data_IF_275917192215
#
_entry.id   IF_275917192215
#
_cell.length_a   1.000
_cell.length_b   1.000
_cell.length_c   1.000
_cell.angle_alpha   90.00
_cell.angle_beta   90.00
_cell.angle_gamma   90.00
#
_symmetry.space_group_name_H-M   'P 1'
#
loop_
_entity.id
_entity.type
_entity.pdbx_description
1 polymer ?
#
# COMPACT_ATOMS: atom_id res chain seq x y z
N UNK A 1 -24.62 18.42 2.52
CA UNK A 1 -23.20 18.61 3.09
C UNK A 1 -22.37 17.75 2.87
N UNK A 2 -21.76 18.53 1.42
CA UNK A 2 -20.93 17.98 0.42
C UNK A 2 -19.75 17.73 1.49
N UNK A 3 -18.85 17.03 1.92
CA UNK A 3 -17.43 16.70 2.06
C UNK A 3 -16.53 16.27 0.21
N UNK A 4 -15.40 16.70 0.32
CA UNK A 4 -14.95 16.84 -0.49
C UNK A 4 -13.32 17.75 0.04
N UNK A 5 -12.43 16.82 0.71
CA UNK A 5 -11.00 16.98 0.53
C UNK A 5 -10.30 16.32 1.04
N UNK A 6 -9.80 15.30 -0.25
CA UNK A 6 -8.69 14.47 0.10
C UNK A 6 -7.62 15.32 -1.04
N UNK A 7 -7.01 16.02 0.04
CA UNK A 7 -6.21 17.05 -0.92
C UNK A 7 -4.81 15.95 -1.58
N UNK A 8 -5.00 15.88 -2.66
CA UNK A 8 -3.36 15.03 -3.32
C UNK A 8 -3.30 16.55 -4.09
N UNK A 9 -1.89 16.62 -3.66
CA UNK A 9 -0.81 17.86 -4.07
C UNK A 9 -0.09 16.88 -5.06
N UNK A 10 -0.70 17.90 -6.90
CA UNK A 10 0.35 17.74 -7.43
C UNK A 10 1.31 18.79 -7.54
N UNK A 11 2.10 18.39 -7.28
CA UNK A 11 3.95 19.14 -7.36
C UNK A 11 4.07 19.60 -9.22
N UNK A 12 3.92 20.78 -9.23
CA UNK A 12 4.07 21.55 -10.28
C UNK A 12 4.89 22.53 -10.59
N UNK A 13 6.02 22.32 -10.76
CA UNK A 13 7.17 23.56 -10.93
C UNK A 13 6.55 24.22 -11.96
N UNK A 14 7.07 25.61 -12.01
CA UNK A 14 6.90 26.72 -13.00
C UNK A 14 8.31 27.18 -13.30
N UNK A 15 8.62 27.20 -15.01
CA UNK A 15 9.53 27.89 -15.38
C UNK A 15 9.51 29.17 -15.46
N UNK A 16 10.42 29.87 -15.55
CA UNK A 16 10.46 31.36 -15.75
C UNK A 16 9.81 32.12 -16.46
N UNK A 17 9.17 33.33 -16.38
CA UNK A 17 8.91 34.36 -17.41
C UNK A 17 9.94 35.52 -17.19
N UNK A 18 10.49 35.85 -18.52
CA UNK A 18 11.14 37.33 -19.24
C UNK A 18 10.80 38.48 -18.96
N UNK A 19 11.94 39.24 -18.54
CA UNK A 19 11.56 40.56 -18.45
C UNK A 19 10.73 41.88 -18.70
N UNK A 20 10.46 42.70 -18.15
CA UNK A 20 10.66 44.28 -18.72
C UNK A 20 9.94 45.52 -18.33
N UNK A 21 10.54 45.95 -17.41
CA UNK A 21 9.97 47.50 -17.43
C UNK A 21 9.56 48.32 -16.16
N UNK A 22 10.53 48.89 -15.39
CA UNK A 22 10.12 50.38 -14.42
C UNK A 22 9.00 50.80 -14.18
N UNK A 23 8.25 50.77 -12.97
CA UNK A 23 8.13 52.70 -12.36
C UNK A 23 8.14 52.26 -10.80
N UNK A 24 8.62 53.69 -10.48
CA UNK A 24 9.34 53.64 -8.98
C UNK A 24 8.11 54.61 -8.73
N UNK A 25 7.14 54.30 -7.23
CA UNK A 25 7.02 55.38 -6.60
C UNK A 25 6.83 54.75 -4.97
N UNK A 26 7.50 55.53 -4.22
CA UNK A 26 7.92 55.46 -2.51
C UNK A 26 6.03 56.01 -2.13
N UNK A 27 5.42 54.51 -1.46
CA UNK A 27 5.02 54.97 -0.83
C UNK A 27 5.66 54.49 1.05
N UNK A 28 6.25 55.26 1.95
CA UNK A 28 6.80 55.06 2.79
C UNK A 28 5.82 54.71 3.91
N UNK A 29 5.44 53.61 4.48
CA UNK A 29 4.03 53.04 5.10
C UNK A 29 4.79 51.97 6.10
N UNK A 30 5.31 52.14 7.06
CA UNK A 30 5.71 51.36 8.05
C UNK A 30 5.96 49.58 8.51
N UNK A 31 6.97 49.31 8.57
CA UNK A 31 7.01 48.08 8.19
C UNK A 31 7.44 47.79 9.71
N UNK A 32 6.80 48.10 10.84
CA UNK A 32 7.33 47.70 12.14
C UNK A 32 6.38 47.08 12.97
N UNK A 33 4.68 46.53 12.74
CA UNK A 33 4.06 46.13 13.07
C UNK A 33 3.81 44.72 12.39
N UNK A 34 3.83 43.82 11.31
CA UNK A 34 3.23 42.70 10.90
C UNK A 34 4.56 41.79 11.01
N UNK A 35 5.41 41.85 12.38
CA UNK A 35 6.06 40.21 11.93
C UNK A 35 6.06 39.61 13.41
N UNK A 36 4.93 38.85 13.57
CA UNK A 36 4.71 37.86 14.65
C UNK A 36 3.74 37.03 14.72
N UNK A 37 2.80 36.42 13.30
CA UNK A 37 1.52 35.93 13.80
C UNK A 37 1.57 34.72 13.05
N UNK A 38 2.63 34.98 11.51
CA UNK A 38 2.95 33.71 10.89
C UNK A 38 3.66 33.02 10.93
N UNK A 39 4.81 33.23 11.05
CA UNK A 39 6.17 32.30 11.54
C UNK A 39 6.19 31.93 12.81
N UNK A 40 4.99 31.78 13.41
CA UNK A 40 5.00 31.15 15.16
C UNK A 40 3.48 30.34 14.92
N UNK A 41 3.27 29.75 13.59
CA UNK A 41 2.53 28.33 13.09
C UNK A 41 3.81 27.66 14.06
N UNK A 42 4.09 26.60 15.25
CA UNK A 42 4.38 25.93 15.45
C UNK A 42 4.92 24.74 14.18
N UNK A 43 6.34 24.71 13.98
CA UNK A 43 6.88 23.83 13.06
C UNK A 43 6.54 22.55 13.68
N UNK A 44 5.58 22.18 13.93
CA UNK A 44 4.69 20.38 14.44
C UNK A 44 5.28 19.84 13.63
N UNK A 45 5.87 18.73 13.72
CA UNK A 45 6.83 17.59 12.65
C UNK A 45 5.75 17.00 12.08
N UNK A 46 5.19 17.63 11.30
CA UNK A 46 4.93 16.85 9.88
C UNK A 46 5.57 15.29 10.12
N UNK A 47 4.31 14.07 10.30
CA UNK A 47 5.36 13.06 10.41
C UNK A 47 5.50 12.82 9.19
N UNK A 48 6.77 12.01 8.66
CA UNK A 48 7.23 11.72 7.49
C UNK A 48 6.20 11.09 6.48
N UNK A 49 5.96 11.92 5.32
CA UNK A 49 5.37 11.28 4.16
C UNK A 49 5.65 9.77 4.37
N UNK A 50 4.87 9.08 3.63
CA UNK A 50 4.82 7.30 3.13
C UNK A 50 6.41 7.18 2.27
N UNK A 51 6.69 8.55 1.52
CA UNK A 51 8.38 8.46 1.18
C UNK A 51 9.51 8.71 1.80
N UNK A 52 9.07 9.06 3.23
CA UNK A 52 10.40 9.37 4.13
C UNK A 52 10.70 8.13 5.17
N UNK A 53 11.94 8.05 5.78
CA UNK A 53 12.14 7.14 6.39
C UNK A 53 11.77 7.81 7.50
N UNK A 54 11.38 7.22 8.62
CA UNK A 54 11.20 8.00 9.88
C UNK A 54 12.09 8.90 10.74
N UNK A 55 11.96 9.98 11.50
CA UNK A 55 13.13 10.48 11.67
C UNK A 55 14.06 9.79 13.39
N UNK A 56 13.27 9.19 13.84
CA UNK A 56 14.08 8.08 14.73
C UNK A 56 13.30 7.02 15.18
N UNK A 57 14.13 6.06 14.71
CA UNK A 57 13.54 4.12 15.86
C UNK A 57 13.72 4.26 16.99
N UNK A 58 12.24 4.02 17.55
CA UNK A 58 12.91 3.36 19.37
C UNK A 58 13.93 2.78 19.38
N UNK A 59 14.28 2.68 20.48
CA UNK A 59 15.21 2.18 21.28
C UNK A 59 14.42 0.85 21.79
N UNK A 60 15.84 -0.52 21.19
CA UNK A 60 15.15 -1.28 21.57
C UNK A 60 16.23 -2.21 21.50
N UNK A 61 16.40 -3.22 21.97
CA UNK A 61 17.23 -4.44 22.65
C UNK A 61 17.90 -5.15 20.91
N UNK A 62 17.22 -4.64 19.80
CA UNK A 62 17.86 -5.52 18.34
C UNK A 62 16.68 -6.36 17.68
N UNK A 63 15.28 -6.77 18.70
CA UNK A 63 14.29 -7.50 18.31
C UNK A 63 13.85 -6.93 17.08
N UNK A 64 12.92 -7.20 16.76
CA UNK A 64 11.89 -6.55 15.55
C UNK A 64 10.64 -7.68 15.70
N UNK A 65 9.65 -6.80 15.90
CA UNK A 65 9.53 -5.78 16.79
C UNK A 65 10.44 -5.72 17.44
N UNK A 66 10.27 -4.31 18.63
CA UNK A 66 11.73 -4.42 19.90
C UNK A 66 10.32 -4.91 21.13
N UNK A 67 10.93 -5.46 21.71
CA UNK A 67 10.26 -5.79 23.16
C UNK A 67 10.38 -7.36 23.80
N UNK A 68 10.33 -7.23 24.98
CA UNK A 68 10.90 -8.64 25.76
C UNK A 68 10.05 -9.64 25.51
N UNK A 69 10.52 -11.08 25.06
CA UNK A 69 10.21 -12.53 24.63
C UNK A 69 8.58 -12.55 25.79
N UNK A 70 7.75 -13.18 25.55
CA UNK A 70 6.39 -13.68 25.64
C UNK A 70 6.67 -14.64 27.11
N UNK A 71 6.13 -14.13 28.21
CA UNK A 71 6.33 -14.81 29.72
C UNK A 71 5.18 -15.78 29.24
N UNK A 72 5.47 -16.66 30.16
CA UNK A 72 5.09 -17.99 30.18
C UNK A 72 3.45 -17.99 30.65
N UNK A 73 3.22 -17.15 31.46
CA UNK A 73 1.78 -16.60 31.58
C UNK A 73 1.17 -16.05 30.30
N UNK A 74 1.52 -14.90 29.73
CA UNK A 74 1.10 -14.66 28.55
C UNK A 74 0.90 -15.58 27.27
N UNK A 75 1.68 -16.94 27.41
CA UNK A 75 1.42 -18.08 26.45
C UNK A 75 0.67 -18.58 27.00
N UNK A 76 -0.04 -18.83 28.13
CA UNK A 76 -1.28 -19.73 28.79
C UNK A 76 -2.58 -18.96 28.61
N UNK A 77 -2.57 -17.64 28.25
CA UNK A 77 -3.48 -16.73 28.42
C UNK A 77 -3.96 -16.69 27.02
N UNK A 78 -2.94 -16.41 25.86
CA UNK A 78 -3.32 -16.90 24.37
C UNK A 78 -3.70 -18.20 24.38
N UNK A 79 -2.93 -19.07 24.62
CA UNK A 79 -3.35 -20.46 24.19
C UNK A 79 -5.26 -20.64 24.50
N UNK A 80 -5.31 -20.54 25.91
CA UNK A 80 -6.76 -19.92 26.43
C UNK A 80 -7.96 -19.50 25.84
N UNK A 81 -7.52 -18.03 25.24
CA UNK A 81 -8.30 -17.06 24.52
C UNK A 81 -8.38 -18.44 23.15
N UNK A 82 -7.43 -18.58 22.24
CA UNK A 82 -7.43 -19.55 20.80
C UNK A 82 -8.37 -21.08 21.60
N UNK A 83 -8.07 -21.39 22.36
CA UNK A 83 -9.55 -22.59 22.90
C UNK A 83 -10.72 -22.48 23.02
N UNK A 84 -10.90 -21.11 23.74
CA UNK A 84 -12.28 -20.71 24.14
C UNK A 84 -12.83 -19.55 23.43
N UNK A 85 -12.08 -18.98 22.42
CA UNK A 85 -13.32 -18.03 21.20
C UNK A 85 -13.16 -18.61 19.85
N UNK A 86 -14.02 -18.19 19.38
CA UNK A 86 -14.40 -19.09 17.93
C UNK A 86 -13.33 -18.42 16.97
N UNK A 87 -12.55 -17.26 16.74
CA UNK A 87 -12.14 -16.56 15.87
C UNK A 87 -12.45 -16.91 14.38
N UNK A 88 -13.92 -16.45 14.43
CA UNK A 88 -14.53 -16.73 13.32
C UNK A 88 -14.22 -16.39 11.82
N UNK A 89 -13.82 -14.51 12.05
CA UNK A 89 -13.23 -14.05 10.42
C UNK A 89 -11.45 -14.47 10.55
N UNK A 90 -10.78 -14.58 11.37
CA UNK A 90 -9.52 -15.24 11.07
C UNK A 90 -10.14 -17.08 10.60
N UNK A 91 -10.47 -18.06 11.19
CA UNK A 91 -10.45 -18.94 10.39
C UNK A 91 -11.57 -18.97 9.07
N UNK A 92 -11.86 -18.06 8.52
CA UNK A 92 -12.22 -17.76 6.93
C UNK A 92 -11.07 -18.14 6.13
N UNK A 93 -9.72 -17.39 6.32
CA UNK A 93 -8.47 -17.21 5.30
C UNK A 93 -8.40 -18.44 4.88
N UNK A 94 -8.73 -18.63 3.78
CA UNK A 94 -8.68 -20.61 3.01
C UNK A 94 -7.91 -20.52 1.56
N UNK A 95 -7.07 -18.50 1.52
CA UNK A 95 -5.76 -18.71 0.19
C UNK A 95 -5.01 -18.15 0.40
N UNK A 96 -3.31 -18.53 0.62
CA UNK A 96 -2.24 -18.20 0.83
C UNK A 96 -1.71 -17.71 -0.57
N UNK A 97 -1.87 -16.31 -0.78
CA UNK A 97 -1.05 -16.18 -2.28
C UNK A 97 0.11 -15.37 -1.86
N UNK A 98 1.74 -15.37 -2.41
CA UNK A 98 2.41 -14.97 -2.48
C UNK A 98 2.41 -14.07 -4.18
N UNK A 99 3.01 -12.88 -3.82
CA UNK A 99 3.60 -12.10 -5.09
C UNK A 99 4.60 -11.06 -4.74
N UNK A 100 5.00 -10.06 -5.42
CA UNK A 100 5.82 -8.96 -5.12
C UNK A 100 4.73 -7.58 -5.02
N UNK A 101 5.05 -6.49 -3.85
CA UNK A 101 4.67 -5.43 -3.81
C UNK A 101 5.30 -4.41 -4.36
N UNK A 102 5.22 -3.33 -5.00
CA UNK A 102 6.29 -1.60 -5.33
C UNK A 102 5.25 -0.65 -4.59
N UNK A 103 6.46 0.55 -4.13
CA UNK A 103 5.83 1.48 -3.33
C UNK A 103 5.18 2.72 -4.41
N UNK A 104 3.80 2.46 -4.75
CA UNK A 104 3.53 3.11 -5.77
C UNK A 104 3.63 4.59 -5.84
N UNK A 105 4.66 5.27 -4.79
CA UNK A 105 5.37 6.97 -5.15
C UNK A 105 7.13 6.61 -5.50
N UNK A 106 7.52 5.44 -4.95
CA UNK A 106 8.40 4.92 -5.09
C UNK A 106 8.73 3.72 -5.68
N UNK A 107 8.89 3.56 -7.47
CA UNK A 107 8.84 2.52 -7.71
C UNK A 107 10.12 1.55 -7.67
N UNK A 108 11.43 1.91 -6.88
CA UNK A 108 12.99 1.59 -6.88
C UNK A 108 12.38 0.50 -5.71
N UNK A 109 11.77 -0.06 -4.74
CA UNK A 109 11.12 -0.22 -3.66
C UNK A 109 10.42 -1.49 -3.97
N UNK A 110 10.86 -2.41 -3.59
CA UNK A 110 10.05 -3.91 -4.40
C UNK A 110 10.34 -5.04 -3.07
N UNK A 111 9.12 -5.71 -2.14
CA UNK A 111 9.32 -6.07 -1.22
C UNK A 111 8.75 -7.41 -1.88
N UNK A 112 8.80 -8.81 -1.21
CA UNK A 112 7.75 -9.91 -1.31
C UNK A 112 6.42 -10.03 -0.18
N UNK A 113 5.58 -10.09 -0.78
CA UNK A 113 3.96 -9.76 0.18
C UNK A 113 3.24 -11.03 0.14
N UNK A 114 2.63 -11.59 1.17
CA UNK A 114 1.96 -12.66 1.63
C UNK A 114 0.55 -12.27 2.20
N UNK A 115 -0.52 -12.48 1.06
CA UNK A 115 -1.51 -12.30 1.16
C UNK A 115 -2.65 -13.61 1.06
N UNK A 116 -3.14 -13.33 2.87
CA UNK A 116 -3.89 -14.81 3.62
C UNK A 116 -5.14 -14.13 3.24
N UNK A 117 -5.83 -14.53 2.45
CA UNK A 117 -7.15 -14.15 1.74
C UNK A 117 -8.58 -14.71 2.41
N UNK A 118 -9.54 -13.65 2.71
CA UNK A 118 -10.85 -14.20 2.63
C UNK A 118 -11.85 -13.75 1.57
N UNK A 119 -12.25 -15.42 0.55
CA UNK A 119 -13.26 -14.83 0.02
C UNK A 119 -14.60 -14.03 0.64
N UNK A 120 -15.31 -12.85 0.35
CA UNK A 120 -16.22 -12.37 1.07
C UNK A 120 -17.40 -13.04 0.05
N UNK A 121 -17.17 -12.55 -1.35
CA UNK A 121 -18.95 -13.52 -2.14
C UNK A 121 -17.60 -12.77 -3.40
N UNK A 122 -18.23 -13.53 -4.19
CA UNK A 122 -17.42 -13.89 -5.77
C UNK A 122 -16.41 -12.67 -6.36
N UNK A 123 -17.13 -11.26 -5.90
CA UNK A 123 -16.41 -10.39 -6.54
C UNK A 123 -15.90 -9.50 -5.47
N UNK A 124 -15.85 -9.93 -4.45
CA UNK A 124 -14.80 -9.32 -2.99
C UNK A 124 -14.22 -9.70 -3.05
N UNK A 125 -12.98 -9.72 -2.45
CA UNK A 125 -11.92 -10.72 -1.34
C UNK A 125 -11.88 -9.23 -0.41
N UNK A 126 -11.13 -10.19 0.53
CA UNK A 126 -10.28 -9.58 1.61
C UNK A 126 -8.83 -9.95 1.52
N UNK A 127 -7.60 -8.93 2.34
CA UNK A 127 -6.63 -9.76 2.61
C UNK A 127 -5.94 -9.33 4.04
N UNK A 128 -5.15 -9.66 5.18
CA UNK A 128 -3.89 -9.07 5.62
C UNK A 128 -3.10 -9.76 5.07
N UNK A 129 -1.94 -8.93 5.17
CA UNK A 129 -0.99 -8.91 3.93
C UNK A 129 0.41 -9.08 4.98
N UNK A 130 1.36 -10.16 4.71
CA UNK A 130 2.54 -10.09 5.60
C UNK A 130 4.12 -10.15 4.86
N UNK A 131 4.98 -9.94 5.01
CA UNK A 131 6.16 -9.41 5.06
C UNK A 131 6.72 -10.90 4.77
N UNK A 132 6.44 -11.84 5.02
CA UNK A 132 6.80 -13.41 5.00
C UNK A 132 5.85 -14.24 5.39
N UNK A 133 6.18 -15.61 4.56
CA UNK A 133 5.05 -16.97 5.04
C UNK A 133 5.44 -17.59 6.57
N UNK A 134 6.41 -16.87 7.53
CA UNK A 134 7.10 -17.47 8.68
C UNK A 134 5.98 -17.47 9.86
N UNK A 135 6.25 -18.26 10.73
CA UNK A 135 5.61 -17.79 12.15
C UNK A 135 5.42 -16.44 13.00
N UNK A 136 6.95 -15.67 12.45
CA UNK A 136 7.42 -14.52 12.78
C UNK A 136 6.76 -13.37 12.10
N UNK A 137 6.21 -13.99 10.85
CA UNK A 137 5.75 -12.82 9.82
C UNK A 137 5.27 -11.29 10.20
N UNK A 138 5.84 -10.11 10.21
CA UNK A 138 4.92 -8.73 10.70
C UNK A 138 3.59 -8.77 9.27
N UNK A 139 2.53 -8.22 10.33
CA UNK A 139 1.97 -8.30 9.74
C UNK A 139 1.77 -6.34 9.14
N UNK A 140 1.90 -6.39 7.53
CA UNK A 140 2.46 -4.97 7.22
C UNK A 140 1.25 -4.51 6.36
N UNK A 141 0.61 -4.84 6.76
CA UNK A 141 -0.84 -3.89 5.90
C UNK A 141 -2.13 -5.06 5.47
N UNK A 142 -3.31 -4.43 4.75
CA UNK A 142 -4.42 -4.75 4.15
C UNK A 142 -4.31 -5.18 2.34
N UNK A 143 -4.97 -5.82 1.90
CA UNK A 143 -5.67 -5.55 0.78
C UNK A 143 -7.07 -6.30 0.29
N UNK A 144 -7.91 -5.04 -0.42
CA UNK A 144 -9.34 -5.32 -0.90
C UNK A 144 -9.07 -5.60 -2.44
N UNK A 145 -9.80 -6.45 -3.16
CA UNK A 145 -9.42 -6.92 -4.36
C UNK A 145 -11.07 -7.48 -4.64
N UNK A 146 -11.41 -6.74 -5.83
CA UNK A 146 -12.55 -6.32 -6.49
C UNK A 146 -12.61 -6.92 -8.22
N UNK A 147 -13.69 -7.30 -8.41
CA UNK A 147 -13.87 -7.60 -9.40
C UNK A 147 -13.86 -6.72 -10.41
N UNK A 148 -13.54 -6.35 -11.84
CA UNK A 148 -13.76 -5.33 -12.66
C UNK A 148 -15.11 -4.25 -13.12
N UNK A 149 -16.36 -5.35 -12.97
CA UNK A 149 -17.77 -5.31 -12.73
C UNK A 149 -17.90 -4.40 -11.56
N UNK A 150 -17.29 -4.46 -10.15
CA UNK A 150 -17.28 -3.93 -9.67
C UNK A 150 -16.60 -2.17 -9.19
N UNK A 151 -14.88 -2.51 -9.99
CA UNK A 151 -14.03 -1.36 -10.48
C UNK A 151 -14.61 -0.39 -11.24
N UNK A 152 -15.66 -0.87 -12.12
CA UNK A 152 -15.91 -0.39 -13.15
C UNK A 152 -17.11 1.02 -12.79
N UNK A 153 -17.69 0.70 -11.22
CA UNK A 153 -18.41 1.14 -11.08
C UNK A 153 -18.08 2.52 -9.83
N UNK A 154 -16.75 2.31 -9.98
CA UNK A 154 -16.18 3.83 -8.65
C UNK A 154 -15.48 4.59 -9.72
N UNK A 155 -15.86 5.76 -8.98
CA UNK A 155 -15.20 6.62 -9.04
C UNK A 155 -13.72 6.43 -9.99
N UNK A 156 -14.02 7.54 -11.23
CA UNK A 156 -12.52 7.98 -11.87
C UNK A 156 -11.33 8.31 -10.77
N UNK A 157 -11.79 8.98 -9.75
CA UNK A 157 -10.12 9.51 -8.62
C UNK A 157 -9.96 8.12 -8.02
N UNK A 158 -10.93 7.69 -7.30
CA UNK A 158 -10.88 6.39 -6.51
C UNK A 158 -10.36 5.24 -7.52
N UNK A 159 -10.62 4.87 -8.84
CA UNK A 159 -10.31 3.54 -9.33
C UNK A 159 -8.18 4.29 -9.34
N UNK A 160 -7.82 5.09 -9.44
CA UNK A 160 -6.51 5.52 -9.44
C UNK A 160 -5.58 4.91 -8.27
N UNK A 161 -6.16 4.64 -7.02
CA UNK A 161 -5.87 4.00 -6.47
C UNK A 161 -6.17 2.65 -6.42
N UNK A 162 -5.70 2.27 -7.43
CA UNK A 162 -6.08 0.35 -7.61
C UNK A 162 -5.32 0.23 -8.95
N UNK A 163 -4.86 -0.89 -8.34
CA UNK A 163 -3.63 -2.43 -9.68
C UNK A 163 -4.74 -3.00 -10.26
N UNK A 164 -4.51 -3.57 -10.92
CA UNK A 164 -4.33 -4.33 -11.72
C UNK A 164 -3.70 -5.73 -11.83
N UNK A 165 -4.76 -6.85 -11.70
CA UNK A 165 -3.75 -8.71 -11.64
C UNK A 165 -3.40 -8.73 -12.27
N UNK A 166 -3.89 -8.47 -13.52
CA UNK A 166 -3.92 -9.03 -15.19
C UNK A 166 -2.30 -9.39 -15.32
N UNK A 167 -1.06 -8.82 -15.26
CA UNK A 167 0.53 -8.97 -15.59
C UNK A 167 0.64 -9.47 -14.00
N UNK A 168 0.56 -9.90 -13.34
CA UNK A 168 0.21 -10.15 -12.28
C UNK A 168 0.29 -11.87 -12.34
N UNK A 169 -0.78 -12.06 -12.58
CA UNK A 169 -1.10 -13.31 -13.28
C UNK A 169 -0.45 -14.35 -13.89
N UNK A 170 -0.74 -13.02 -15.01
CA UNK A 170 -0.21 -13.60 -16.37
C UNK A 170 1.31 -13.79 -16.41
N UNK A 171 2.24 -13.43 -15.90
CA UNK A 171 3.36 -13.44 -15.78
C UNK A 171 4.11 -14.38 -14.98
N UNK A 172 3.18 -15.00 -14.30
CA UNK A 172 3.55 -16.26 -13.13
C UNK A 172 3.75 -15.44 -11.93
N UNK A 173 4.09 -14.19 -11.56
CA UNK A 173 4.20 -13.20 -10.26
C UNK A 173 3.33 -13.62 -9.07
N UNK A 174 1.80 -13.83 -9.44
CA UNK A 174 0.83 -14.31 -8.78
C UNK A 174 1.02 -15.95 -8.24
N UNK A 175 1.33 -16.73 -7.33
CA UNK A 175 1.79 -17.85 -7.16
C UNK A 175 0.51 -18.08 -5.15
N UNK A 176 -0.05 -19.23 -5.62
CA UNK A 176 -0.59 -19.57 -4.41
C UNK A 176 0.30 -21.17 -3.81
N UNK A 177 1.43 -20.59 -3.26
CA UNK A 177 2.34 -22.14 -3.01
C UNK A 177 1.48 -22.62 -1.86
N UNK A 178 2.33 -24.45 -2.96
CA UNK A 178 1.56 -25.64 -2.51
C UNK A 178 0.56 -26.11 -3.39
N UNK A 179 -0.20 -25.16 -3.88
CA UNK A 179 -1.89 -25.33 -4.58
C UNK A 179 -1.20 -25.56 -6.09
N UNK A 180 -1.48 -27.30 -6.55
CA UNK A 180 -1.38 -26.85 -7.97
C UNK A 180 -2.18 -26.44 -9.17
N UNK A 181 -1.26 -25.82 -10.32
CA UNK A 181 -1.55 -24.98 -11.40
C UNK A 181 -3.13 -25.37 -11.72
N UNK A 182 -2.97 -26.76 -12.00
CA UNK A 182 -4.42 -27.56 -12.86
C UNK A 182 -5.71 -27.57 -11.85
N UNK A 183 -5.54 -27.20 -10.08
CA UNK A 183 -6.68 -27.33 -9.60
C UNK A 183 -7.20 -25.29 -9.47
N UNK A 184 -6.12 -24.66 -9.62
CA UNK A 184 -6.42 -23.57 -9.20
C UNK A 184 -6.55 -22.52 -11.09
N UNK A 185 -6.46 -23.17 -11.81
CA UNK A 185 -6.15 -22.33 -12.98
C UNK A 185 -7.61 -21.51 -13.39
N UNK A 186 -8.83 -21.67 -13.31
CA UNK A 186 -10.17 -21.47 -13.67
C UNK A 186 -10.21 -20.09 -12.01
N UNK A 187 -9.06 -20.39 -11.07
CA UNK A 187 -9.55 -19.14 -10.35
C UNK A 187 -8.68 -18.38 -10.89
N UNK A 188 -7.21 -18.22 -11.39
CA UNK A 188 -6.22 -17.62 -11.23
C UNK A 188 -7.19 -16.79 -13.07
N UNK A 189 -7.44 -17.19 -13.46
CA UNK A 189 -8.52 -16.94 -14.90
C UNK A 189 -9.22 -15.30 -13.94
N UNK A 190 -10.05 -16.27 -13.40
CA UNK A 190 -11.14 -14.72 -13.10
C UNK A 190 -10.33 -14.03 -11.91
N UNK A 191 -8.98 -14.36 -11.47
CA UNK A 191 -8.05 -13.15 -10.79
C UNK A 191 -7.43 -11.61 -11.49
N UNK A 192 -7.16 -12.50 -12.82
CA UNK A 192 -6.56 -11.52 -13.82
C UNK A 192 -7.46 -10.50 -14.06
N UNK A 193 -8.92 -10.73 -13.69
CA UNK A 193 -10.02 -9.58 -14.09
C UNK A 193 -10.19 -8.91 -13.41
N UNK A 194 -9.60 -9.09 -12.15
CA UNK A 194 -9.32 -8.00 -10.68
C UNK A 194 -8.52 -6.98 -10.40
N UNK A 195 -8.81 -6.37 -9.24
CA UNK A 195 -8.04 -5.33 -8.83
C UNK A 195 -8.01 -4.99 -7.41
N UNK A 196 -6.82 -5.12 -6.89
CA UNK A 196 -6.35 -4.65 -5.94
C UNK A 196 -6.05 -3.41 -5.45
N UNK A 197 -6.46 -2.89 -4.02
CA UNK A 197 -6.13 -1.74 -3.03
C UNK A 197 -5.32 -2.43 -2.16
N UNK A 198 -4.08 -2.59 -2.13
CA UNK A 198 -3.12 -2.37 -1.22
C UNK A 198 -2.66 -1.35 -0.31
N UNK A 199 -2.70 -0.81 1.01
CA UNK A 199 -2.27 -0.26 2.01
C UNK A 199 -1.60 -0.70 2.93
N UNK A 200 0.12 -0.66 2.51
CA UNK A 200 1.23 -0.83 3.45
C UNK A 200 1.51 -0.01 4.66
N UNK A 201 1.14 -0.43 5.69
CA UNK A 201 1.50 0.03 7.59
C UNK A 201 2.86 0.43 7.69
N UNK A 202 3.60 -1.18 7.40
CA UNK A 202 4.73 -1.25 7.86
C UNK A 202 5.54 -1.55 6.95
N UNK A 203 6.30 -0.30 6.84
CA UNK A 203 7.43 -0.40 5.66
C UNK A 203 8.74 -1.58 6.31
N UNK A 204 9.13 -2.75 6.39
CA UNK A 204 10.00 -3.38 6.57
C UNK A 204 11.39 -3.46 5.74
N UNK A 205 11.10 -2.89 4.63
CA UNK A 205 12.29 -2.80 3.76
C UNK A 205 13.37 -1.43 4.05
N UNK A 206 12.90 -0.70 4.69
CA UNK A 206 13.67 0.29 5.07
C UNK A 206 14.71 0.22 6.44
N UNK A 207 14.27 -1.04 6.84
CA UNK A 207 14.48 -1.85 7.96
C UNK A 207 13.78 -1.13 9.58
N UNK A 208 12.76 -0.59 9.10
CA UNK A 208 11.34 -0.28 10.05
C UNK A 208 11.00 -1.74 11.39
N UNK A 209 11.38 -1.32 12.68
CA UNK A 209 11.54 -2.06 13.49
C UNK A 209 10.19 -2.03 14.31
N UNK A 210 9.57 -0.84 13.33
CA UNK A 210 7.77 -0.95 13.89
C UNK A 210 7.03 -0.21 12.90
N UNK A 211 5.67 -0.49 12.35
CA UNK A 211 5.06 0.56 11.46
C UNK A 211 4.73 2.23 11.95
N UNK A 212 5.95 2.75 11.31
CA UNK A 212 6.05 4.12 11.76
C UNK A 212 5.50 4.96 10.51
N UNK A 213 4.83 5.90 10.89
CA UNK A 213 4.99 7.17 9.77
C UNK A 213 3.66 6.61 9.11
N UNK A 214 3.00 7.28 7.76
CA UNK A 214 2.27 7.29 6.94
C UNK A 214 1.87 5.63 6.51
N UNK A 215 0.79 4.88 5.96
CA UNK A 215 0.54 3.97 5.21
C UNK A 215 1.10 4.30 3.36
N UNK A 216 1.42 3.47 3.09
CA UNK A 216 1.74 3.80 1.64
C UNK A 216 0.78 2.93 0.94
N UNK A 217 0.65 3.64 -0.48
CA UNK A 217 -0.13 2.84 -1.45
C UNK A 217 0.76 1.36 -1.95
N UNK A 218 0.54 0.69 -2.19
CA UNK A 218 1.13 -0.33 -3.39
C UNK A 218 0.73 -0.55 -4.31
N UNK A 219 1.27 -1.04 -5.52
CA UNK A 219 1.41 -1.47 -6.82
C UNK A 219 1.26 -2.84 -7.11
N UNK A 220 1.16 -3.48 -7.95
CA UNK A 220 0.77 -4.88 -8.62
C UNK A 220 2.40 -4.64 -9.39
N UNK A 221 2.71 -5.71 -9.35
CA UNK A 221 4.20 -6.03 -10.47
C UNK A 221 3.31 -5.53 -12.18
N UNK A 222 4.04 -5.36 -12.75
CA UNK A 222 3.85 -4.46 -14.59
C UNK A 222 4.70 -4.79 -15.31
N UNK A 223 4.32 -5.01 -16.36
CA UNK A 223 5.36 -4.63 -17.54
C UNK A 223 6.01 -3.89 -18.36
N UNK A 224 5.85 -2.59 -17.47
CA UNK A 224 6.79 -1.88 -17.69
C UNK A 224 8.08 -1.67 -16.89
N UNK A 225 8.92 -0.72 -17.29
CA UNK A 225 10.22 -0.86 -16.17
C UNK A 225 10.42 -0.61 -15.15
N UNK A 226 9.65 0.56 -14.53
CA UNK A 226 9.38 0.42 -13.24
C UNK A 226 9.01 -0.68 -12.32
N UNK A 227 7.88 -1.39 -12.84
CA UNK A 227 6.98 -2.08 -12.51
C UNK A 227 7.70 -3.55 -12.20
N UNK A 228 8.86 -3.74 -13.36
CA UNK A 228 9.53 -5.03 -13.28
C UNK A 228 10.29 -5.34 -12.21
N UNK A 229 9.60 -6.46 -12.05
CA UNK A 229 10.31 -6.92 -10.10
C UNK A 229 11.67 -7.48 -10.85
N UNK A 230 12.37 -7.08 -9.61
CA UNK A 230 14.30 -7.69 -9.91
C UNK A 230 14.25 -8.95 -9.60
N UNK A 231 14.85 -9.50 -10.93
CA UNK A 231 14.93 -10.93 -11.07
C UNK A 231 15.86 -11.76 -10.21
N UNK A 232 16.45 -11.28 -9.28
CA UNK A 232 17.28 -11.95 -8.03
C UNK A 232 15.48 -12.31 -7.04
N UNK A 233 14.97 -11.56 -6.65
CA UNK A 233 13.61 -11.76 -6.21
C UNK A 233 12.97 -12.75 -6.45
N UNK A 234 12.30 -12.83 -7.45
CA UNK A 234 12.08 -13.59 -8.45
C UNK A 234 12.89 -15.19 -7.75
N UNK A 235 13.64 -15.53 -8.59
CA UNK A 235 14.98 -16.15 -8.17
C UNK A 235 14.67 -16.81 -6.47
N UNK A 236 15.07 -15.87 -5.68
CA UNK A 236 14.99 -16.48 -4.52
C UNK A 236 13.55 -17.07 -3.32
N UNK A 237 12.27 -16.49 -4.35
CA UNK A 237 10.76 -16.68 -4.55
C UNK A 237 10.77 -18.51 -4.91
N UNK A 238 11.39 -18.47 -6.13
CA UNK A 238 11.02 -19.30 -6.71
C UNK A 238 12.09 -20.50 -6.77
N UNK A 239 13.55 -20.43 -5.42
CA UNK A 239 14.11 -21.51 -4.68
C UNK A 239 12.86 -21.76 -3.96
N UNK A 240 12.64 -21.07 -3.39
CA UNK A 240 11.74 -21.09 -1.99
C UNK A 240 10.99 -21.84 -2.38
N UNK A 241 10.04 -21.72 -2.94
CA UNK A 241 8.91 -22.46 -3.26
C UNK A 241 9.21 -23.95 -4.41
N UNK A 242 10.27 -23.98 -4.78
CA UNK A 242 10.83 -24.70 -5.89
C UNK A 242 9.66 -24.57 -7.20
N UNK A 243 9.14 -23.43 -7.52
CA UNK A 243 8.57 -23.08 -9.10
C UNK A 243 9.70 -22.99 -10.07
N UNK A 244 9.35 -22.29 -10.81
CA UNK A 244 9.41 -21.84 -12.31
C UNK A 244 8.24 -20.88 -13.09
N UNK A 245 8.72 -19.39 -12.67
CA UNK A 245 7.80 -18.26 -12.69
C UNK A 245 7.80 -18.27 -14.12
N UNK A 246 8.87 -19.19 -14.73
CA UNK A 246 9.01 -19.16 -16.76
C UNK A 246 7.83 -20.29 -16.89
N UNK A 247 8.12 -20.98 -16.22
CA UNK A 247 6.76 -22.36 -16.85
C UNK A 247 5.50 -21.51 -16.44
N UNK A 248 5.31 -20.97 -15.30
CA UNK A 248 3.92 -20.72 -14.92
C UNK A 248 3.12 -19.47 -15.93
N UNK A 249 4.46 -18.58 -16.59
CA UNK A 249 4.16 -17.95 -17.65
C UNK A 249 3.54 -18.37 -18.98
N UNK A 250 4.17 -19.33 -19.08
CA UNK A 250 4.05 -20.30 -20.38
C UNK A 250 2.44 -20.91 -19.91
N UNK A 251 2.29 -21.53 -18.81
CA UNK A 251 1.34 -22.54 -18.63
C UNK A 251 -0.15 -21.31 -18.66
N UNK A 252 -0.15 -20.03 -18.45
CA UNK A 252 -1.16 -19.14 -18.44
C UNK A 252 -0.88 -18.00 -19.37
N UNK A 253 -0.23 -18.24 -20.33
CA UNK A 253 -0.40 -17.09 -21.93
C UNK A 253 -1.33 -17.12 -22.18
N UNK A 254 -2.25 -17.99 -22.45
CA UNK A 254 -3.78 -17.67 -22.66
C UNK A 254 -5.01 -17.94 -22.14
N UNK A 255 -4.33 -17.20 -20.69
CA UNK A 255 -5.49 -16.57 -19.54
C UNK A 255 -6.13 -15.09 -20.84
N UNK A 256 -7.64 -14.97 -20.87
CA UNK A 256 -7.97 -14.09 -21.89
C UNK A 256 -7.85 -12.84 -20.70
N UNK A 257 -7.59 -12.07 -20.94
CA UNK A 257 -7.14 -10.53 -19.93
C UNK A 257 -8.50 -9.38 -20.99
N UNK A 258 -9.34 -9.44 -20.23
CA UNK A 258 -10.99 -8.60 -20.64
C UNK A 258 -10.47 -7.60 -21.02
N UNK A 259 -9.75 -6.77 -20.93
CA UNK A 259 -8.61 -4.98 -21.55
C UNK A 259 -7.49 -4.81 -20.70
N UNK A 260 -6.39 -4.80 -21.64
CA UNK A 260 -5.16 -4.38 -20.97
C UNK A 260 -5.41 -3.48 -19.86
N UNK A 261 -4.54 -3.38 -18.82
CA UNK A 261 -4.88 -2.60 -17.88
C UNK A 261 -4.91 -0.79 -18.01
N UNK A 262 -4.23 -0.55 -19.47
CA UNK A 262 -4.14 0.98 -20.08
C UNK A 262 -5.71 1.25 -20.54
N UNK A 263 -6.92 0.55 -19.97
CA UNK A 263 -8.35 0.70 -20.88
C UNK A 263 -8.96 1.79 -19.39
N UNK A 264 -8.46 1.57 -17.98
CA UNK A 264 -9.12 2.09 -17.08
C UNK A 264 -8.23 3.00 -16.48
N UNK A 265 -8.74 3.74 -15.53
CA UNK A 265 -8.10 4.71 -14.35
C UNK A 265 -7.18 3.68 -13.69
N UNK A 266 -6.76 2.47 -13.28
CA UNK A 266 -6.15 1.70 -12.49
C UNK A 266 -4.56 1.87 -13.05
N UNK A 267 -3.88 1.60 -12.16
CA UNK A 267 -2.37 1.40 -12.63
C UNK A 267 -2.14 2.56 -13.28
N UNK A 268 -2.41 3.77 -12.70
CA UNK A 268 -2.33 5.19 -12.91
C UNK A 268 -0.76 5.79 -12.99
N UNK A 269 -0.04 5.59 -12.57
CA UNK A 269 1.64 5.84 -12.07
C UNK A 269 2.11 5.11 -13.63
N UNK A 270 1.14 4.41 -14.60
CA UNK A 270 1.84 3.47 -16.13
C UNK A 270 2.02 4.77 -16.96
N UNK A 271 0.88 5.10 -16.88
CA UNK A 271 0.46 6.29 -17.97
C UNK A 271 0.60 8.22 -17.58
N UNK A 272 1.06 7.93 -16.22
CA UNK A 272 1.07 9.61 -16.06
C UNK A 272 2.80 9.71 -15.34
N UNK A 273 3.52 8.86 -14.76
CA UNK A 273 4.54 8.78 -14.03
C UNK A 273 4.26 9.42 -12.60
N UNK A 274 3.22 9.48 -12.15
CA UNK A 274 2.92 9.75 -10.58
C UNK A 274 2.17 8.86 -10.06
N UNK A 275 2.45 8.62 -8.85
CA UNK A 275 2.57 8.20 -7.89
C UNK A 275 1.56 8.69 -6.90
N UNK A 276 0.88 8.19 -5.43
CA UNK A 276 0.22 8.83 -4.42
C UNK A 276 0.82 8.83 -2.99
N UNK A 277 1.41 9.69 -2.35
CA UNK A 277 1.84 9.64 -1.39
C UNK A 277 0.84 9.87 -0.31
N UNK A 278 1.14 9.71 1.16
CA UNK A 278 -0.03 9.92 1.99
C UNK A 278 1.00 10.95 2.94
N UNK A 279 0.23 11.88 3.70
CA UNK A 279 0.85 12.75 4.83
C UNK A 279 -0.03 13.02 6.12
N UNK A 280 0.51 12.96 7.01
CA UNK A 280 -0.37 13.22 8.11
C UNK A 280 0.01 14.24 8.98
N UNK A 281 -1.35 15.03 8.46
CA UNK A 281 -1.77 16.61 9.07
C UNK A 281 -2.66 17.11 10.17
N UNK A 282 -1.58 17.82 11.39
CA UNK A 282 -2.80 18.36 11.82
C UNK A 282 -4.37 18.89 11.63
N UNK A 283 -5.35 18.09 12.47
CA UNK A 283 -6.98 18.41 12.18
C UNK A 283 -7.20 19.06 13.13
N UNK A 284 -8.31 19.77 13.52
CA UNK A 284 -9.09 19.66 14.61
C UNK A 284 -9.96 18.58 14.67
N UNK A 285 -10.35 18.37 15.72
CA UNK A 285 -10.91 17.30 16.31
C UNK A 285 -12.34 18.06 16.12
N UNK A 286 -13.35 17.12 15.13
CA UNK A 286 -14.74 17.54 15.10
C UNK A 286 -15.25 17.14 16.55
N UNK A 287 -15.37 18.10 17.03
CA UNK A 287 -16.50 17.86 18.70
C UNK A 287 -17.84 17.27 18.45
N UNK A 288 -18.10 16.77 19.22
CA UNK A 288 -19.89 16.68 19.26
C UNK A 288 -20.20 17.66 20.30
N UNK A 289 -20.96 18.50 19.94
CA UNK A 289 -21.74 18.96 21.25
C UNK A 289 -22.04 18.04 22.10
N UNK A 290 -21.42 17.92 23.30
CA UNK A 290 -21.25 17.36 24.15
C UNK A 290 -20.75 18.00 25.35
N UNK A 291 -21.11 17.80 26.96
CA UNK A 291 -20.49 18.57 27.91
C UNK A 291 -19.24 18.34 28.08
N UNK A 292 -18.82 19.59 28.09
CA UNK A 292 -17.07 19.74 27.92
C UNK A 292 -16.52 19.68 29.98
N UNK A 293 -16.02 18.09 29.40
CA UNK A 293 -15.75 17.99 30.45
C UNK A 293 -14.76 18.49 31.33
N UNK A 294 -14.48 18.79 32.56
CA UNK A 294 -14.07 19.89 33.47
C UNK A 294 -12.27 19.62 33.32
#
# INVERSE_FOLDING_TARGET
MHIDKVIINDTCCPMNPSQTTSNTTNLIINSKIIKTNEEQKTKLASMASSDKAPDSMPVGDGSVPPGKPLTMGHQVIDKSAQMLQTLKPIKQMSQHVCTFAVYGHDMSRQIEAHHYITRVNQDFLQSAVYDSNDSSAHLIGVEYIVSDRIFDTLSHEEQKLWHSHDHEVTSGMWVNPGVPEMIQKSELENIAHTYGKFWCTWQVDRGDRLPLGAPALMMSPQVVNMGVIKPELVRVRDNKFKISTEELRKQRANFAVSKPGNARAADYWMHTGKGFAIDIEHVEMKMLEGPKYP
#
